data_IF_474468742806
#
_entry.id   IF_474468742806
#
_cell.length_a   1.000
_cell.length_b   1.000
_cell.length_c   1.000
_cell.angle_alpha   90.00
_cell.angle_beta   90.00
_cell.angle_gamma   90.00
#
_symmetry.space_group_name_H-M   'P 1'
#
loop_
_entity.id
_entity.type
_entity.pdbx_description
1 polymer ?
#
# COMPACT_ATOMS: atom_id res chain seq x y z
N UNK A 1 -70.86 29.28 20.32
CA UNK A 1 -69.07 28.78 20.50
C UNK A 1 -69.02 27.21 20.60
N UNK A 2 -69.70 26.42 19.44
CA UNK A 2 -69.38 24.39 19.24
C UNK A 2 -69.20 24.55 17.71
N UNK A 3 -68.95 25.56 16.59
CA UNK A 3 -69.17 25.09 15.76
C UNK A 3 -67.45 25.55 14.87
N UNK A 4 -67.15 26.53 15.67
CA UNK A 4 -65.73 27.01 15.11
C UNK A 4 -64.41 25.98 15.53
N UNK A 5 -64.72 25.61 16.93
CA UNK A 5 -63.71 24.55 17.41
C UNK A 5 -63.55 22.75 16.70
N UNK A 6 -64.95 22.80 16.20
CA UNK A 6 -64.75 21.40 15.47
C UNK A 6 -64.39 21.93 13.97
N UNK A 7 -64.37 22.57 13.23
CA UNK A 7 -63.68 23.51 12.20
C UNK A 7 -61.99 23.27 12.12
N UNK A 8 -61.54 23.99 13.37
CA UNK A 8 -60.33 23.55 13.47
C UNK A 8 -59.97 22.16 13.57
N UNK A 9 -60.20 21.13 14.29
CA UNK A 9 -59.66 20.33 14.72
C UNK A 9 -59.70 19.32 13.35
N UNK A 10 -60.73 19.54 12.38
CA UNK A 10 -60.53 18.63 11.30
C UNK A 10 -59.43 19.78 10.52
N UNK A 11 -58.78 20.54 10.32
CA UNK A 11 -58.07 21.22 9.50
C UNK A 11 -56.65 20.46 10.37
N UNK A 12 -56.55 20.68 11.15
CA UNK A 12 -55.05 19.49 12.07
C UNK A 12 -55.28 18.34 11.55
N UNK A 13 -56.08 17.47 11.07
CA UNK A 13 -55.59 16.38 10.87
C UNK A 13 -55.27 16.36 9.27
N UNK A 14 -55.64 16.87 8.61
CA UNK A 14 -55.37 16.81 6.75
C UNK A 14 -53.66 17.67 7.12
N UNK A 15 -53.47 18.17 7.69
CA UNK A 15 -51.54 18.11 7.58
C UNK A 15 -50.88 17.33 8.08
N UNK A 16 -51.01 16.10 8.29
CA UNK A 16 -50.34 14.96 8.76
C UNK A 16 -50.25 14.11 7.94
N UNK A 17 -50.77 13.98 6.71
CA UNK A 17 -50.56 13.08 5.59
C UNK A 17 -49.76 13.50 4.42
N UNK A 18 -49.09 13.83 4.49
CA UNK A 18 -48.33 14.27 3.08
C UNK A 18 -47.15 13.11 2.91
N UNK A 19 -47.21 12.10 2.16
CA UNK A 19 -46.31 11.27 1.45
C UNK A 19 -45.18 11.10 1.28
N UNK A 20 -44.09 12.26 1.80
CA UNK A 20 -42.46 12.42 1.19
C UNK A 20 -42.24 11.07 0.48
N UNK A 21 -42.67 11.69 -0.35
CA UNK A 21 -41.84 10.43 -1.11
C UNK A 21 -40.43 10.84 -1.42
N UNK A 22 -39.23 9.95 -0.94
CA UNK A 22 -37.60 10.00 -0.73
C UNK A 22 -37.45 9.36 -2.16
N UNK A 23 -37.32 10.17 -3.24
CA UNK A 23 -36.77 9.21 -4.45
C UNK A 23 -35.15 9.28 -4.08
N UNK A 24 -34.86 7.92 -3.74
CA UNK A 24 -32.81 7.56 -3.45
C UNK A 24 -32.54 7.58 -4.74
N UNK A 25 -33.08 8.36 -5.63
CA UNK A 25 -31.71 8.24 -7.01
C UNK A 25 -30.08 8.26 -6.44
N UNK A 26 -29.66 7.20 -6.04
CA UNK A 26 -28.17 7.35 -5.63
C UNK A 26 -27.50 7.92 -7.15
N UNK A 27 -26.79 9.56 -6.76
CA UNK A 27 -26.42 9.73 -7.70
C UNK A 27 -24.70 9.28 -7.65
N UNK A 28 -24.24 8.32 -8.98
CA UNK A 28 -23.07 7.91 -8.80
C UNK A 28 -22.37 8.96 -8.44
N UNK A 29 -21.21 8.84 -7.04
CA UNK A 29 -20.13 9.56 -7.02
C UNK A 29 -19.57 9.75 -7.96
N UNK A 30 -19.46 11.48 -8.08
CA UNK A 30 -18.30 11.82 -8.95
C UNK A 30 -17.64 12.34 -8.00
N UNK A 31 -15.98 11.20 -8.32
CA UNK A 31 -14.97 11.11 -7.36
C UNK A 31 -14.60 12.79 -8.03
N UNK A 32 -14.90 14.24 -7.39
CA UNK A 32 -14.32 14.96 -7.48
C UNK A 32 -12.73 15.20 -6.72
N UNK A 33 -11.61 15.46 -6.88
CA UNK A 33 -10.53 15.43 -6.46
C UNK A 33 -10.67 16.27 -5.12
N UNK A 34 -11.02 15.60 -3.99
CA UNK A 34 -11.23 15.83 -2.17
C UNK A 34 -10.20 15.92 -2.05
N UNK A 35 -9.21 17.23 -1.68
CA UNK A 35 -7.80 17.49 -0.89
C UNK A 35 -8.29 17.00 0.48
N UNK A 36 -8.11 15.72 1.18
CA UNK A 36 -8.11 15.30 1.89
C UNK A 36 -7.10 15.14 2.67
N UNK A 37 -7.20 16.16 3.75
CA UNK A 37 -5.59 16.42 4.43
C UNK A 37 -5.02 14.98 4.77
N UNK A 38 -3.76 15.14 4.44
CA UNK A 38 -3.10 13.97 4.46
C UNK A 38 -2.32 13.69 5.89
N UNK A 39 -2.70 12.20 6.18
CA UNK A 39 -2.19 12.14 8.24
C UNK A 39 -0.44 12.35 7.87
N UNK A 40 -0.18 13.26 8.85
CA UNK A 40 1.46 13.01 8.98
C UNK A 40 1.78 11.79 9.94
N UNK A 41 2.81 11.46 9.33
CA UNK A 41 3.55 9.91 9.71
C UNK A 41 5.07 10.42 10.22
N UNK A 42 5.60 10.15 11.62
CA UNK A 42 7.06 10.09 11.31
C UNK A 42 7.33 8.53 11.29
N UNK A 43 8.47 8.12 10.45
CA UNK A 43 8.94 6.93 10.38
C UNK A 43 10.50 7.18 10.93
N UNK A 44 11.11 6.57 11.81
CA UNK A 44 12.41 6.63 12.75
C UNK A 44 12.96 5.12 11.76
N UNK A 45 14.69 5.18 11.68
CA UNK A 45 15.27 4.25 11.11
C UNK A 45 15.03 2.84 12.17
N UNK A 46 15.05 1.97 11.83
CA UNK A 46 15.26 0.91 12.84
C UNK A 46 16.21 0.90 13.72
N UNK A 47 15.83 0.31 15.13
CA UNK A 47 17.35 0.06 15.54
C UNK A 47 18.42 -1.02 15.14
N UNK A 48 19.70 -0.91 15.08
CA UNK A 48 20.19 -1.98 14.53
C UNK A 48 21.79 -2.10 15.23
N UNK A 49 22.30 -3.53 15.51
CA UNK A 49 23.03 -3.94 16.02
C UNK A 49 24.37 -3.91 15.49
N UNK A 50 23.74 -4.18 13.94
CA UNK A 50 25.59 -3.98 13.17
C UNK A 50 25.33 -3.46 11.53
N UNK A 51 26.77 -3.10 11.08
CA UNK A 51 26.47 -2.30 9.91
C UNK A 51 25.75 -2.82 8.83
N UNK A 52 25.33 -4.22 8.54
CA UNK A 52 24.36 -4.96 7.68
C UNK A 52 23.11 -4.38 7.90
N UNK A 53 22.71 -4.50 9.36
CA UNK A 53 21.65 -4.34 10.11
C UNK A 53 20.89 -2.78 9.93
N UNK A 54 21.87 -1.84 9.73
CA UNK A 54 21.91 -0.36 10.12
C UNK A 54 21.60 -0.35 8.53
N UNK A 55 22.19 -0.19 7.35
CA UNK A 55 21.48 -0.55 6.18
C UNK A 55 20.40 -1.19 5.58
N UNK A 56 20.23 -1.82 6.42
CA UNK A 56 18.88 -2.70 5.77
C UNK A 56 18.02 -1.69 6.46
N UNK A 57 18.11 -1.41 7.65
CA UNK A 57 17.07 -0.26 8.20
C UNK A 57 17.06 0.64 7.19
N UNK A 58 17.90 1.49 7.08
CA UNK A 58 18.18 2.53 6.27
C UNK A 58 16.90 2.28 4.46
N UNK A 59 17.31 1.42 4.37
CA UNK A 59 16.60 0.79 3.29
C UNK A 59 15.54 0.23 3.04
N UNK A 60 14.94 -0.07 3.95
CA UNK A 60 13.29 -0.96 4.34
C UNK A 60 12.71 0.63 4.70
N UNK A 61 13.07 1.49 5.83
CA UNK A 61 12.46 2.60 6.04
C UNK A 61 12.58 4.09 4.80
N UNK A 62 12.99 3.80 3.61
CA UNK A 62 13.41 4.41 2.52
C UNK A 62 11.93 4.11 1.90
N UNK A 63 11.66 2.59 1.52
CA UNK A 63 10.58 2.00 1.04
C UNK A 63 9.23 2.24 1.53
N UNK A 64 9.12 2.67 3.02
CA UNK A 64 7.71 2.52 3.59
C UNK A 64 7.58 4.23 3.45
N UNK A 65 8.49 4.92 3.63
CA UNK A 65 8.35 5.95 3.18
C UNK A 65 7.77 6.56 2.18
N UNK A 66 8.33 5.85 0.66
CA UNK A 66 8.12 5.79 -0.18
C UNK A 66 6.49 5.64 -0.73
N UNK A 67 6.09 4.47 -0.16
CA UNK A 67 5.25 3.31 -0.42
C UNK A 67 3.99 4.29 0.61
N UNK A 68 4.01 4.95 1.57
CA UNK A 68 3.05 5.87 2.38
C UNK A 68 2.63 7.35 1.89
N UNK A 69 4.21 7.53 0.90
CA UNK A 69 3.68 8.92 0.33
C UNK A 69 3.31 9.15 -0.69
N UNK A 70 2.97 7.92 -1.45
CA UNK A 70 3.07 7.42 -3.23
C UNK A 70 1.22 7.36 -2.96
N UNK A 71 0.99 6.95 -1.92
CA UNK A 71 -0.40 6.39 -1.34
C UNK A 71 -1.50 7.54 -1.43
N UNK A 72 -0.57 8.88 -1.02
CA UNK A 72 -1.22 9.82 -0.79
C UNK A 72 -2.38 10.28 0.54
N UNK A 73 -2.48 9.27 1.55
CA UNK A 73 -3.14 9.31 2.63
C UNK A 73 -2.28 9.68 3.55
N UNK A 74 -0.88 9.62 3.29
CA UNK A 74 -0.13 9.94 4.65
C UNK A 74 1.02 11.18 3.82
N UNK A 75 1.32 12.18 5.07
CA UNK A 75 2.54 12.75 4.69
C UNK A 75 3.93 12.24 5.23
N UNK A 76 4.82 11.60 4.99
CA UNK A 76 5.95 11.14 5.64
C UNK A 76 6.89 12.68 6.12
N UNK A 77 6.85 12.75 7.55
CA UNK A 77 7.77 13.80 8.07
C UNK A 77 9.32 13.42 8.06
N UNK A 78 10.21 14.40 7.52
CA UNK A 78 11.29 14.49 6.87
C UNK A 78 12.28 14.10 8.93
N UNK A 79 13.02 13.26 8.49
CA UNK A 79 13.77 12.64 9.55
C UNK A 79 15.12 13.79 10.48
N UNK A 80 15.14 14.78 9.90
CA UNK A 80 15.51 16.17 9.77
C UNK A 80 14.65 16.99 11.01
N UNK A 81 14.04 17.06 10.74
CA UNK A 81 13.06 17.38 12.03
C UNK A 81 12.27 16.56 13.34
N UNK A 82 12.89 15.23 13.62
CA UNK A 82 12.65 14.89 14.69
C UNK A 82 13.97 15.03 15.40
N UNK A 83 12.81 15.55 16.52
CA UNK A 83 13.48 15.81 17.94
C UNK A 83 14.24 14.71 18.81
N UNK A 84 13.77 14.07 18.89
CA UNK A 84 13.83 12.70 19.95
C UNK A 84 14.18 11.44 18.58
N UNK A 85 15.66 10.94 18.79
CA UNK A 85 16.57 10.17 18.26
C UNK A 85 16.60 8.18 18.57
N UNK A 86 15.88 7.94 19.73
CA UNK A 86 15.29 6.87 20.11
C UNK A 86 15.46 5.95 19.33
N UNK A 87 15.42 4.62 19.38
CA UNK A 87 15.09 3.62 18.39
C UNK A 87 14.42 2.35 18.86
N UNK A 88 14.30 2.07 18.64
CA UNK A 88 14.07 -0.11 18.14
C UNK A 88 12.21 0.05 19.20
N UNK A 89 12.08 -0.95 19.43
CA UNK A 89 10.63 -1.25 19.88
C UNK A 89 10.12 -1.57 21.24
N UNK A 90 11.57 -1.03 22.53
CA UNK A 90 11.07 -1.10 23.16
C UNK A 90 11.00 -0.13 24.29
N UNK A 91 11.72 1.12 23.57
CA UNK A 91 11.49 2.54 24.09
C UNK A 91 9.99 3.03 23.98
N UNK A 92 9.42 3.70 25.08
CA UNK A 92 7.82 4.37 24.91
C UNK A 92 8.35 5.49 24.16
N UNK A 93 8.15 6.33 22.93
CA UNK A 93 8.18 7.55 22.60
C UNK A 93 7.88 8.74 23.51
N UNK A 94 8.31 10.19 23.64
CA UNK A 94 8.41 10.60 24.44
C UNK A 94 6.96 11.57 23.31
N UNK A 95 5.77 11.16 23.57
CA UNK A 95 5.08 11.76 22.29
C UNK A 95 5.21 12.96 22.21
N UNK A 96 5.09 14.45 23.20
CA UNK A 96 4.94 15.56 23.15
C UNK A 96 6.20 15.98 21.97
N UNK A 97 7.08 15.78 22.03
CA UNK A 97 8.38 15.63 21.29
C UNK A 97 7.72 15.54 19.47
N UNK A 98 7.15 14.03 19.41
CA UNK A 98 6.20 13.97 18.07
C UNK A 98 4.87 14.82 17.45
N UNK A 99 4.46 15.45 18.60
CA UNK A 99 3.39 16.25 18.84
C UNK A 99 3.71 17.75 18.24
N UNK A 100 4.98 18.33 18.67
CA UNK A 100 5.78 19.13 18.33
C UNK A 100 6.10 19.38 16.69
N UNK A 101 6.02 18.40 16.22
CA UNK A 101 6.51 18.19 14.63
C UNK A 101 5.56 17.59 13.86
N UNK A 102 3.57 18.26 14.18
CA UNK A 102 2.76 17.51 13.78
C UNK A 102 2.90 16.21 13.59
N UNK A 103 3.49 15.16 13.92
CA UNK A 103 3.01 13.83 13.61
C UNK A 103 1.83 13.36 14.62
N UNK A 104 1.08 12.68 13.44
CA UNK A 104 -0.24 11.77 14.14
C UNK A 104 0.32 10.12 14.51
N UNK A 105 1.19 9.80 13.55
CA UNK A 105 1.39 8.52 14.00
C UNK A 105 3.26 8.49 14.06
N UNK A 106 3.82 7.88 15.17
CA UNK A 106 4.80 7.09 14.90
C UNK A 106 5.19 6.01 14.35
N UNK A 107 6.31 5.55 13.65
CA UNK A 107 6.64 3.98 13.40
C UNK A 107 8.00 3.72 13.96
N UNK A 108 8.47 2.81 15.16
CA UNK A 108 9.75 2.27 15.55
C UNK A 108 9.40 1.47 14.95
N UNK A 109 10.89 0.97 15.33
CA UNK A 109 11.11 -0.33 14.75
C UNK A 109 12.61 -0.79 15.17
N UNK A 110 13.03 -2.08 14.97
CA UNK A 110 14.23 -2.72 15.10
C UNK A 110 14.64 -3.85 14.10
N UNK A 111 15.79 -3.94 13.82
CA UNK A 111 16.01 -5.40 13.14
C UNK A 111 17.49 -5.79 13.62
N UNK A 112 17.16 -7.36 13.78
CA UNK A 112 18.22 -8.32 14.18
C UNK A 112 18.32 -9.27 13.54
N UNK A 113 19.82 -10.09 13.18
CA UNK A 113 19.96 -11.12 12.43
C UNK A 113 19.48 -12.37 13.36
N UNK A 114 18.27 -13.17 12.95
CA UNK A 114 18.45 -14.15 13.53
C UNK A 114 19.33 -15.29 13.15
N UNK A 115 20.05 -15.63 11.77
CA UNK A 115 20.32 -16.39 11.72
C UNK A 115 21.47 -16.30 10.74
N UNK A 116 21.99 -17.24 10.16
CA UNK A 116 23.12 -16.92 8.83
C UNK A 116 22.32 -16.34 7.78
N UNK A 117 21.05 -16.83 7.43
CA UNK A 117 20.42 -16.55 6.54
C UNK A 117 19.03 -15.85 6.76
N UNK A 118 18.86 -15.36 7.48
CA UNK A 118 17.62 -14.71 8.14
C UNK A 118 17.39 -13.50 8.85
N UNK A 119 16.98 -13.02 8.55
CA UNK A 119 16.85 -11.41 9.43
C UNK A 119 14.93 -11.07 9.99
N UNK A 120 15.27 -10.50 11.19
CA UNK A 120 14.06 -10.16 11.92
C UNK A 120 13.76 -8.91 12.26
N UNK A 121 13.00 -8.48 11.71
CA UNK A 121 12.14 -6.79 11.94
C UNK A 121 10.65 -6.70 12.45
N UNK A 122 11.12 -6.39 13.54
CA UNK A 122 9.50 -5.80 14.59
C UNK A 122 9.59 -4.27 14.30
N UNK A 123 8.64 -4.34 14.00
CA UNK A 123 7.67 -2.66 14.36
C UNK A 123 6.80 -2.40 15.27
N UNK A 124 6.62 -0.90 15.42
CA UNK A 124 5.37 -0.32 16.44
C UNK A 124 4.83 0.60 16.09
N UNK A 125 3.69 0.55 15.90
CA UNK A 125 2.71 1.86 15.23
C UNK A 125 2.08 2.77 16.54
N UNK A 126 2.56 4.09 17.09
CA UNK A 126 2.10 5.03 17.86
C UNK A 126 1.38 5.57 17.42
N UNK A 127 0.19 5.81 18.35
CA UNK A 127 -0.43 7.02 18.12
C UNK A 127 -0.12 8.59 19.33
N UNK A 128 0.17 9.12 18.48
CA UNK A 128 0.58 10.68 19.12
C UNK A 128 -0.06 11.28 19.85
N UNK A 129 -1.47 11.38 19.34
CA UNK A 129 -2.34 11.85 19.95
C UNK A 129 -3.03 11.66 21.29
N UNK A 130 -3.34 10.05 20.88
CA UNK A 130 -4.21 9.14 22.44
C UNK A 130 -2.75 8.25 23.28
N UNK A 131 -1.80 8.55 22.82
CA UNK A 131 -0.11 8.49 23.24
C UNK A 131 -0.35 6.88 23.94
N UNK A 132 -0.60 5.86 22.44
CA UNK A 132 -1.52 4.56 22.41
C UNK A 132 -0.36 3.60 21.78
N UNK A 133 0.17 2.63 21.74
CA UNK A 133 0.41 1.45 21.04
C UNK A 133 -0.93 1.23 20.30
N UNK A 134 -0.54 1.12 18.51
CA UNK A 134 -1.74 1.30 17.99
C UNK A 134 -1.42 -0.57 17.52
N UNK A 135 -0.34 -0.83 17.28
CA UNK A 135 0.11 -2.38 17.12
C UNK A 135 1.11 -2.89 17.00
N UNK A 136 1.95 -3.66 16.97
CA UNK A 136 3.23 -4.56 17.04
C UNK A 136 3.31 -5.75 15.52
N UNK A 137 4.18 -5.74 14.68
CA UNK A 137 4.81 -6.24 13.59
C UNK A 137 6.01 -7.29 13.94
N UNK A 138 5.76 -8.22 13.29
CA UNK A 138 7.19 -8.70 13.12
C UNK A 138 7.32 -9.96 12.00
N UNK A 139 8.11 -9.48 11.29
CA UNK A 139 8.12 -10.73 10.28
C UNK A 139 9.85 -11.15 10.30
N UNK A 140 9.75 -12.29 9.80
CA UNK A 140 11.45 -12.90 9.49
C UNK A 140 11.71 -13.54 8.04
N UNK A 141 12.40 -13.00 7.20
CA UNK A 141 12.89 -13.21 5.91
C UNK A 141 14.29 -13.45 5.76
N UNK A 142 14.34 -14.08 4.91
CA UNK A 142 16.09 -14.46 4.18
C UNK A 142 16.00 -12.55 3.73
N UNK A 143 17.58 -12.76 3.31
CA UNK A 143 17.97 -11.19 2.57
C UNK A 143 17.44 -11.05 1.59
N UNK A 144 17.43 -11.97 0.63
CA UNK A 144 16.85 -11.47 -0.60
C UNK A 144 15.75 -10.88 -0.56
N UNK A 145 14.82 -11.50 0.04
CA UNK A 145 13.44 -10.89 0.42
C UNK A 145 13.01 -9.42 0.83
N UNK A 146 14.25 -8.46 1.71
CA UNK A 146 14.10 -7.37 2.19
C UNK A 146 13.06 -6.86 1.72
N UNK A 147 12.78 -6.38 0.28
CA UNK A 147 12.37 -5.42 -0.58
C UNK A 147 11.12 -5.74 -0.19
N UNK A 148 10.66 -6.78 -0.63
CA UNK A 148 9.26 -7.94 -0.64
C UNK A 148 8.49 -7.27 1.28
N UNK A 149 9.60 -7.50 2.32
CA UNK A 149 9.11 -7.30 3.45
C UNK A 149 8.61 -5.80 3.56
N UNK A 150 9.50 -5.20 3.36
CA UNK A 150 9.16 -3.53 3.31
C UNK A 150 8.00 -3.12 2.81
N UNK A 151 7.65 -3.67 1.46
CA UNK A 151 6.05 -3.01 1.40
C UNK A 151 5.33 -3.74 1.63
N UNK A 152 5.50 -5.17 2.36
CA UNK A 152 4.49 -6.18 3.48
C UNK A 152 4.30 -5.07 4.65
N UNK A 153 5.16 -4.78 5.04
CA UNK A 153 5.18 -3.43 6.20
C UNK A 153 4.28 -2.11 5.93
N UNK A 154 4.84 -1.79 4.61
CA UNK A 154 3.99 -0.28 4.38
C UNK A 154 2.62 -1.28 4.19
N UNK A 155 2.23 -2.30 3.97
CA UNK A 155 0.84 -2.64 3.30
C UNK A 155 0.03 -3.01 5.19
N UNK A 156 0.49 -3.63 6.10
CA UNK A 156 0.54 -3.54 7.57
C UNK A 156 -0.08 -2.22 8.07
N UNK A 157 0.74 -1.42 8.28
CA UNK A 157 0.96 0.17 8.06
C UNK A 157 -0.50 0.67 8.05
N UNK A 158 -0.38 0.93 6.45
CA UNK A 158 -1.11 1.39 5.89
C UNK A 158 -3.20 0.83 6.48
N UNK A 159 -3.18 -0.78 6.06
CA UNK A 159 -4.40 -1.73 6.94
C UNK A 159 -4.60 -1.02 7.94
N UNK A 160 -3.88 -0.52 9.35
CA UNK A 160 -3.96 -0.87 10.43
C UNK A 160 -4.48 0.24 10.55
N UNK A 161 -3.90 2.09 10.16
CA UNK A 161 -4.78 3.27 10.40
C UNK A 161 -5.69 3.30 9.70
N UNK A 162 -6.19 3.16 8.42
CA UNK A 162 -6.74 2.97 6.92
C UNK A 162 -7.98 1.85 7.20
N UNK A 163 -7.91 1.06 7.67
CA UNK A 163 -9.15 -0.29 7.44
C UNK A 163 -9.31 -1.06 6.70
N UNK A 164 -8.45 -0.77 5.38
CA UNK A 164 -8.56 -0.71 3.97
C UNK A 164 -6.83 -1.58 3.22
N UNK A 165 -6.81 -2.41 2.23
CA UNK A 165 -5.63 -3.17 2.31
C UNK A 165 -4.86 -2.78 0.80
N UNK A 166 -3.69 -2.11 1.54
CA UNK A 166 -2.53 -1.58 0.69
C UNK A 166 -2.30 -2.80 -0.43
N UNK A 167 -1.74 -1.77 -1.78
CA UNK A 167 -1.02 -2.13 -2.82
C UNK A 167 0.60 -2.35 -2.76
N UNK A 168 1.29 -1.94 -1.83
CA UNK A 168 2.60 -1.77 -1.81
C UNK A 168 3.26 -3.69 -2.08
N UNK A 169 2.66 -4.77 -1.81
CA UNK A 169 3.78 -5.81 -2.39
C UNK A 169 3.23 -6.47 -3.62
N UNK A 170 2.33 -5.70 -4.43
CA UNK A 170 1.77 -6.05 -5.59
C UNK A 170 3.24 -6.03 -7.14
N UNK A 171 2.93 -6.75 -7.91
CA UNK A 171 3.53 -6.69 -8.86
C UNK A 171 2.66 -6.41 -10.37
N UNK A 172 3.10 -5.65 -11.14
CA UNK A 172 2.75 -5.42 -12.65
C UNK A 172 3.44 -5.80 -13.84
N UNK A 173 2.60 -6.75 -14.20
CA UNK A 173 3.13 -7.48 -15.80
C UNK A 173 2.23 -6.57 -17.32
N UNK A 174 3.46 -6.66 -17.93
CA UNK A 174 2.90 -5.83 -18.84
C UNK A 174 3.87 -5.97 -20.72
N UNK A 175 3.70 -5.89 -21.74
CA UNK A 175 4.15 -5.82 -22.72
C UNK A 175 5.47 -4.67 -22.98
N UNK A 176 6.25 -4.91 -23.15
CA UNK A 176 7.53 -4.17 -23.89
C UNK A 176 8.03 -4.48 -25.11
N UNK A 177 7.61 -3.37 -25.87
CA UNK A 177 7.59 -3.55 -27.26
C UNK A 177 9.03 -2.11 -27.19
N UNK A 178 10.37 -3.06 -28.40
CA UNK A 178 11.21 -2.12 -29.12
C UNK A 178 10.87 -1.16 -29.75
N UNK A 179 11.49 -0.17 -30.20
CA UNK A 179 11.27 1.29 -30.56
C UNK A 179 11.57 1.10 -32.18
N UNK A 180 12.19 0.23 -32.20
CA UNK A 180 12.48 -0.14 -34.00
C UNK A 180 11.33 -0.40 -35.04
N UNK A 181 11.23 0.42 -36.22
CA UNK A 181 9.72 0.35 -36.92
C UNK A 181 10.07 -0.77 -37.75
N UNK A 182 11.47 -1.63 -38.14
CA UNK A 182 11.47 -2.31 -39.00
C UNK A 182 11.54 -4.10 -38.41
N UNK A 183 11.55 -3.67 -37.03
CA UNK A 183 11.71 -5.13 -35.97
C UNK A 183 10.70 -4.85 -34.92
N UNK A 184 9.91 -4.77 -34.91
CA UNK A 184 9.31 -4.48 -33.12
C UNK A 184 9.05 -6.23 -32.18
N UNK A 185 10.42 -5.96 -31.15
CA UNK A 185 10.16 -7.01 -30.72
C UNK A 185 9.31 -7.35 -29.49
N UNK A 186 8.29 -7.67 -29.03
CA UNK A 186 7.27 -7.84 -28.00
C UNK A 186 7.95 -8.81 -26.85
N UNK A 187 7.87 -8.18 -25.92
CA UNK A 187 8.79 -8.70 -24.34
C UNK A 187 7.69 -8.90 -23.40
N UNK A 188 6.92 -9.94 -23.10
CA UNK A 188 6.32 -9.53 -21.00
C UNK A 188 7.57 -9.53 -20.58
N UNK A 189 7.15 -8.13 -19.59
CA UNK A 189 8.22 -8.15 -18.23
C UNK A 189 7.34 -7.85 -17.36
N UNK A 190 7.58 -7.99 -16.28
CA UNK A 190 7.27 -8.14 -15.00
C UNK A 190 7.90 -6.90 -14.11
N UNK A 191 7.29 -6.14 -13.11
CA UNK A 191 7.67 -5.01 -12.27
C UNK A 191 7.32 -5.31 -11.03
N UNK A 192 7.97 -4.70 -9.64
CA UNK A 192 7.15 -4.50 -8.54
C UNK A 192 6.17 -3.21 -8.94
N UNK A 193 5.18 -2.76 -8.15
CA UNK A 193 4.14 -1.94 -8.37
C UNK A 193 5.03 -0.60 -8.37
N UNK A 194 5.87 -0.27 -7.76
CA UNK A 194 6.48 1.08 -8.03
C UNK A 194 7.95 1.00 -9.21
N UNK A 195 7.74 -0.22 -9.22
CA UNK A 195 8.33 -0.22 -11.05
C UNK A 195 10.02 -0.74 -10.74
N UNK A 196 10.51 -1.02 -9.32
CA UNK A 196 11.51 -1.88 -9.23
C UNK A 196 11.71 -3.07 -9.91
N UNK A 197 12.73 -3.91 -9.45
CA UNK A 197 12.52 -5.47 -10.09
C UNK A 197 12.47 -5.58 -11.14
N UNK A 198 12.03 -4.68 -12.10
CA UNK A 198 11.87 -5.05 -14.02
C UNK A 198 12.58 -6.29 -14.04
N UNK A 199 11.89 -7.07 -14.98
CA UNK A 199 12.63 -8.52 -15.75
C UNK A 199 12.21 -8.50 -16.73
N UNK A 200 12.66 -9.36 -17.89
CA UNK A 200 11.71 -9.89 -19.03
C UNK A 200 11.63 -11.09 -18.83
N UNK A 201 10.16 -12.10 -18.50
CA UNK A 201 9.80 -13.12 -18.67
C UNK A 201 10.08 -14.10 -19.86
N UNK A 202 10.01 -13.49 -21.22
CA UNK A 202 10.11 -13.88 -22.24
C UNK A 202 11.17 -13.47 -23.28
N UNK A 203 11.98 -14.28 -24.04
CA UNK A 203 12.88 -13.79 -24.58
C UNK A 203 12.30 -13.13 -26.21
N UNK A 204 11.06 -12.63 -26.20
CA UNK A 204 11.04 -12.07 -27.59
C UNK A 204 11.52 -12.73 -29.15
N UNK A 205 11.52 -13.96 -28.62
CA UNK A 205 11.11 -14.73 -30.15
C UNK A 205 9.70 -14.62 -31.11
N UNK A 206 9.22 -14.94 -30.00
CA UNK A 206 7.48 -15.15 -29.79
C UNK A 206 7.12 -13.73 -30.32
N UNK A 207 5.65 -13.56 -30.93
CA UNK A 207 5.37 -12.22 -30.71
C UNK A 207 4.25 -12.49 -29.73
N UNK A 208 3.86 -11.58 -28.52
CA UNK A 208 3.23 -11.84 -27.20
C UNK A 208 2.09 -10.74 -26.93
N UNK A 209 1.36 -11.28 -26.47
CA UNK A 209 0.62 -9.72 -25.91
C UNK A 209 -0.26 -10.95 -24.93
N UNK A 210 -1.38 -9.61 -23.94
CA UNK A 210 -2.00 -10.05 -23.10
C UNK A 210 -2.38 -11.02 -22.23
N UNK A 211 -0.87 -9.81 -21.35
CA UNK A 211 -0.56 -10.95 -20.27
C UNK A 211 -1.36 -10.42 -19.03
N UNK A 212 -1.89 -11.60 -18.11
CA UNK A 212 -2.69 -11.55 -16.92
C UNK A 212 -2.25 -12.45 -15.85
N UNK A 213 -2.38 -12.02 -14.65
CA UNK A 213 -1.76 -12.82 -13.58
C UNK A 213 -2.55 -13.78 -13.32
N UNK A 214 -3.16 -14.87 -12.48
CA UNK A 214 -3.74 -15.93 -11.83
C UNK A 214 -4.45 -15.56 -10.35
N UNK A 215 -5.31 -15.97 -10.23
CA UNK A 215 -5.88 -15.00 -8.80
C UNK A 215 -4.90 -15.41 -8.05
N UNK A 216 -4.17 -16.51 -7.87
CA UNK A 216 -3.11 -16.73 -6.59
C UNK A 216 -1.69 -16.31 -6.71
N UNK A 217 -1.79 -15.49 -8.36
CA UNK A 217 -0.49 -14.06 -8.46
C UNK A 217 1.06 -14.82 -8.53
N UNK A 218 0.92 -16.67 -8.68
CA UNK A 218 1.99 -17.29 -9.45
C UNK A 218 2.37 -17.79 -10.70
N UNK A 219 1.10 -16.83 -11.22
CA UNK A 219 1.32 -17.60 -12.98
C UNK A 219 0.83 -16.48 -13.72
N UNK A 220 1.40 -16.33 -14.95
CA UNK A 220 0.66 -15.57 -16.11
C UNK A 220 -0.15 -16.42 -17.12
N UNK A 221 -1.10 -15.82 -17.51
CA UNK A 221 -1.29 -16.17 -18.76
C UNK A 221 -1.38 -15.42 -20.28
N UNK A 222 -1.12 -15.96 -21.09
CA UNK A 222 -0.58 -14.69 -21.95
C UNK A 222 -0.78 -15.44 -23.16
N UNK A 223 -1.11 -14.65 -24.79
CA UNK A 223 -0.82 -15.30 -26.15
C UNK A 223 0.45 -14.94 -26.62
N UNK A 224 0.74 -16.32 -26.98
CA UNK A 224 2.20 -16.35 -27.77
C UNK A 224 2.12 -16.72 -29.27
N UNK A 225 2.32 -15.95 -30.39
CA UNK A 225 2.45 -16.49 -31.78
C UNK A 225 3.75 -17.08 -32.24
N UNK A 226 3.46 -18.28 -32.72
CA UNK A 226 4.37 -18.83 -33.33
C UNK A 226 4.15 -19.17 -34.69
N UNK A 227 4.72 -18.48 -36.00
CA UNK A 227 4.42 -18.32 -37.47
C UNK A 227 3.21 -18.10 -37.53
N UNK A 228 2.38 -16.59 -36.69
CA UNK A 228 1.04 -16.38 -36.86
C UNK A 228 -0.18 -16.72 -36.35
N UNK A 229 -0.15 -18.43 -35.88
CA UNK A 229 -0.83 -19.21 -35.05
C UNK A 229 -0.85 -18.64 -33.56
N UNK A 230 -1.97 -18.17 -32.71
CA UNK A 230 -2.07 -17.88 -31.84
C UNK A 230 -1.80 -19.07 -30.52
N UNK A 231 -1.37 -19.01 -29.50
CA UNK A 231 -1.48 -20.15 -28.67
C UNK A 231 -1.64 -19.57 -27.29
N UNK A 232 -2.14 -20.23 -26.77
CA UNK A 232 -2.78 -19.46 -25.17
C UNK A 232 -1.31 -20.44 -24.19
N UNK A 233 -0.53 -19.61 -23.69
CA UNK A 233 0.52 -20.31 -22.57
C UNK A 233 0.63 -20.03 -21.01
N UNK A 234 0.43 -20.81 -20.29
CA UNK A 234 0.79 -20.50 -19.02
C UNK A 234 2.31 -20.49 -18.46
N UNK A 235 2.38 -19.83 -17.70
CA UNK A 235 4.09 -19.62 -16.59
C UNK A 235 3.77 -19.47 -15.77
N UNK A 236 4.47 -20.87 -14.87
CA UNK A 236 4.43 -20.60 -13.51
C UNK A 236 5.72 -19.24 -13.17
N UNK A 237 5.34 -18.37 -12.52
CA UNK A 237 6.47 -17.05 -11.72
C UNK A 237 7.06 -17.98 -10.62
N UNK A 238 7.81 -19.01 -11.24
CA UNK A 238 9.03 -19.52 -10.02
C UNK A 238 9.66 -17.90 -9.24
N UNK A 239 9.10 -17.32 -8.47
CA UNK A 239 9.65 -16.10 -7.93
C UNK A 239 11.00 -16.07 -6.94
N UNK A 240 11.98 -17.56 -7.61
CA UNK A 240 13.38 -17.29 -6.98
C UNK A 240 14.24 -17.72 -8.17
N UNK A 241 13.77 -18.01 -9.64
CA UNK A 241 14.53 -18.58 -10.55
C UNK A 241 14.51 -17.71 -11.67
N UNK A 242 14.42 -16.30 -11.56
CA UNK A 242 14.71 -15.28 -12.59
C UNK A 242 16.62 -14.69 -12.32
N UNK A 243 17.05 -15.63 -12.18
CA UNK A 243 18.70 -14.91 -11.78
C UNK A 243 19.04 -15.15 -13.43
N UNK A 244 19.82 -14.04 -13.63
CA UNK A 244 20.54 -13.82 -14.24
C UNK A 244 21.98 -15.02 -14.90
#
# INVERSE_FOLDING_TARGET
MTKALQAIFVISIIFLFNPISANNTLSPIKITKGNLAQIPIAINFFAANSNEEQDLSKNIVSIINNDLNISQIFAPISSNLFIEAKQGTTHIPLFTTWSQINANILINGEISTLNSTEFKVDVIIWDIFTAKEIHRLSFTFPLQLWRSTAHKISDQIYQHITGNKGIFDTKIVYVSETQSYDKKIKKIAIMDYDGANHSYITNGKNHVITPVFSPNNNQILYVSYHNKIPTVRIMILILEKIKH
#
